data_IF_086136576979
#
_entry.id   IF_086136576979
#
_cell.length_a   1.000
_cell.length_b   1.000
_cell.length_c   1.000
_cell.angle_alpha   90.00
_cell.angle_beta   90.00
_cell.angle_gamma   90.00
#
_symmetry.space_group_name_H-M   'P 1'
#
loop_
_entity.id
_entity.type
_entity.pdbx_description
1 polymer ?
#
# COMPACT_ATOMS: atom_id res chain seq x y z
N UNK A 1 7.06 29.26 2.25
CA UNK A 1 5.97 28.07 1.96
C UNK A 1 6.44 26.74 1.19
N UNK A 2 6.53 26.01 1.91
CA UNK A 2 7.18 24.52 1.81
C UNK A 2 6.54 23.78 0.60
N UNK A 3 4.94 23.73 0.69
CA UNK A 3 3.97 23.52 -0.05
C UNK A 3 3.76 25.05 -1.03
N UNK A 4 3.58 24.40 -2.72
CA UNK A 4 2.94 25.46 -3.16
C UNK A 4 2.82 24.98 -4.41
N UNK A 5 1.55 25.20 -5.15
CA UNK A 5 1.39 24.52 -6.65
C UNK A 5 1.85 25.27 -7.66
N UNK A 6 1.70 26.56 -7.00
CA UNK A 6 2.54 28.15 -8.59
C UNK A 6 4.01 27.61 -8.92
N UNK A 7 4.03 27.08 -9.84
CA UNK A 7 5.35 26.58 -10.50
C UNK A 7 6.27 27.99 -11.12
N UNK A 8 5.63 29.41 -10.96
CA UNK A 8 6.65 30.58 -10.95
C UNK A 8 7.48 30.49 -9.90
N UNK A 9 6.74 30.24 -8.47
CA UNK A 9 7.42 30.66 -7.48
C UNK A 9 8.72 30.06 -7.28
N UNK A 10 9.62 30.33 -6.88
CA UNK A 10 11.13 29.42 -6.69
C UNK A 10 11.07 28.87 -5.48
N UNK A 11 11.95 27.64 -5.90
CA UNK A 11 11.84 26.80 -4.67
C UNK A 11 13.63 26.62 -3.97
N UNK A 12 14.25 27.35 -2.67
CA UNK A 12 15.61 26.42 -2.65
C UNK A 12 15.92 25.27 -2.80
N UNK A 13 17.27 25.52 -2.74
CA UNK A 13 17.68 23.85 -2.06
C UNK A 13 17.22 22.95 -1.18
N UNK A 14 17.26 23.93 -0.13
CA UNK A 14 16.75 23.34 1.44
C UNK A 14 15.26 23.42 1.23
N UNK A 15 14.44 23.91 0.92
CA UNK A 15 13.14 23.66 0.30
C UNK A 15 12.63 22.93 -0.29
N UNK A 16 13.69 22.31 -1.09
CA UNK A 16 13.48 21.27 -1.85
C UNK A 16 13.76 20.08 -0.90
N UNK A 17 15.06 19.81 -0.80
CA UNK A 17 15.09 18.71 0.13
C UNK A 17 14.21 18.62 1.29
N UNK A 18 13.41 19.79 1.98
CA UNK A 18 12.41 19.61 3.30
C UNK A 18 11.15 18.95 2.68
N UNK A 19 10.79 18.95 1.15
CA UNK A 19 9.60 19.19 0.10
C UNK A 19 9.90 17.04 0.32
N UNK A 20 10.94 16.81 -0.29
CA UNK A 20 11.49 15.68 -0.72
C UNK A 20 11.50 14.68 0.29
N UNK A 21 11.37 15.34 1.73
CA UNK A 21 11.85 14.21 3.10
C UNK A 21 10.50 13.84 3.10
N UNK A 22 9.68 15.37 3.19
CA UNK A 22 8.46 15.45 3.44
C UNK A 22 7.37 14.27 2.83
N UNK A 23 7.25 14.85 1.69
CA UNK A 23 6.72 13.43 0.84
C UNK A 23 6.76 12.16 0.68
N UNK A 24 8.39 12.11 1.48
CA UNK A 24 8.68 10.74 1.02
C UNK A 24 8.17 9.90 2.73
N UNK A 25 7.87 11.04 3.78
CA UNK A 25 7.51 10.36 4.52
C UNK A 25 6.01 10.27 4.74
N UNK A 26 5.29 11.35 3.98
CA UNK A 26 4.02 11.05 4.34
C UNK A 26 3.40 9.54 3.37
N UNK A 27 3.92 9.59 2.25
CA UNK A 27 3.97 8.55 1.15
C UNK A 27 3.91 7.28 1.55
N UNK A 28 5.03 6.87 2.01
CA UNK A 28 5.69 6.02 2.63
C UNK A 28 4.72 5.70 3.69
N UNK A 29 4.19 6.66 4.91
CA UNK A 29 3.07 6.02 5.71
C UNK A 29 1.51 5.62 5.25
N UNK A 30 1.30 6.76 4.44
CA UNK A 30 0.00 6.51 3.65
C UNK A 30 0.05 4.94 2.75
N UNK A 31 1.38 4.63 2.28
CA UNK A 31 1.41 3.41 1.05
C UNK A 31 1.35 2.10 1.99
N UNK A 32 2.01 2.07 3.40
CA UNK A 32 2.02 1.41 4.47
C UNK A 32 0.74 0.70 5.59
N UNK A 33 0.40 1.70 5.70
CA UNK A 33 -0.99 2.17 6.30
C UNK A 33 -2.09 1.42 5.24
N UNK A 34 -2.35 1.86 4.09
CA UNK A 34 -3.49 1.41 3.12
C UNK A 34 -3.23 -0.36 2.90
N UNK A 35 -1.55 -0.37 2.78
CA UNK A 35 -1.30 -1.81 2.40
C UNK A 35 -1.54 -2.91 3.82
N UNK A 36 -1.30 -2.51 4.62
CA UNK A 36 -1.49 -3.17 6.14
C UNK A 36 -3.13 -3.26 5.98
N UNK A 37 -4.00 -2.36 6.13
CA UNK A 37 -5.54 -2.26 5.97
C UNK A 37 -5.93 -3.49 5.17
N UNK A 38 -5.62 -3.43 3.61
CA UNK A 38 -6.13 -4.29 3.01
C UNK A 38 -5.53 -5.54 2.90
N UNK A 39 -3.72 -5.98 3.46
CA UNK A 39 -4.02 -7.71 3.22
C UNK A 39 -3.56 -8.08 4.73
N UNK A 40 -4.31 -7.16 5.96
CA UNK A 40 -4.44 -7.92 6.70
C UNK A 40 -5.94 -7.48 7.15
N UNK A 41 -6.34 -6.03 7.98
CA UNK A 41 -7.24 -6.00 8.88
C UNK A 41 -8.36 -6.21 7.80
N UNK A 42 -8.75 -6.17 6.20
CA UNK A 42 -10.11 -6.60 5.83
C UNK A 42 -9.84 -7.84 5.81
N UNK A 43 -8.98 -8.59 5.21
CA UNK A 43 -9.46 -10.09 5.21
C UNK A 43 -9.60 -10.53 6.64
N UNK A 44 -9.29 -10.43 7.65
CA UNK A 44 -9.37 -10.75 8.73
C UNK A 44 -10.97 -11.03 9.24
N UNK A 45 -11.50 -9.84 8.62
CA UNK A 45 -13.22 -9.66 9.10
C UNK A 45 -13.64 -10.82 8.03
N UNK A 46 -13.01 -10.58 6.89
CA UNK A 46 -14.19 -11.45 6.09
C UNK A 46 -13.87 -13.35 6.51
N UNK A 47 -12.53 -13.16 6.92
CA UNK A 47 -12.14 -15.12 7.37
C UNK A 47 -13.03 -15.34 8.15
N UNK A 48 -13.03 -14.49 9.39
CA UNK A 48 -13.73 -14.51 10.61
C UNK A 48 -15.35 -15.20 9.71
N UNK A 49 -15.81 -13.87 9.37
CA UNK A 49 -17.55 -14.57 9.01
C UNK A 49 -17.18 -15.84 8.04
N UNK A 50 -16.71 -15.66 7.19
CA UNK A 50 -17.08 -17.38 6.22
C UNK A 50 -16.72 -18.33 7.57
N UNK A 51 -15.40 -18.23 8.48
CA UNK A 51 -15.56 -18.52 9.19
C UNK A 51 -16.94 -19.71 10.38
N UNK A 52 -17.43 -18.74 10.39
CA UNK A 52 -18.44 -18.67 11.59
C UNK A 52 -19.93 -19.38 10.81
N UNK A 53 -19.99 -19.07 9.76
CA UNK A 53 -20.99 -19.49 8.71
C UNK A 53 -20.75 -20.88 8.28
N UNK A 54 -19.18 -21.62 8.18
CA UNK A 54 -18.77 -22.85 7.69
C UNK A 54 -18.90 -23.70 9.33
N UNK A 55 -18.64 -22.92 10.66
CA UNK A 55 -18.86 -23.47 11.75
C UNK A 55 -20.39 -23.90 12.25
N UNK A 56 -20.91 -23.09 11.90
CA UNK A 56 -22.66 -22.91 12.27
C UNK A 56 -23.32 -23.88 11.26
N UNK A 57 -23.30 -23.71 9.70
CA UNK A 57 -23.84 -25.30 8.96
C UNK A 57 -23.43 -26.83 9.46
N UNK A 58 -22.39 -26.37 9.64
CA UNK A 58 -21.85 -28.15 10.21
C UNK A 58 -22.19 -28.71 11.51
N UNK A 59 -22.31 -27.12 12.88
CA UNK A 59 -22.71 -27.37 13.65
C UNK A 59 -24.44 -27.81 12.90
N UNK A 60 -24.90 -26.80 12.75
CA UNK A 60 -26.83 -27.42 12.69
C UNK A 60 -26.67 -28.57 11.73
N UNK A 61 -25.71 -29.00 10.92
CA UNK A 61 -25.93 -30.44 10.27
C UNK A 61 -25.68 -31.29 11.31
N UNK A 62 -24.57 -31.28 11.99
CA UNK A 62 -24.65 -32.32 12.84
C UNK A 62 -25.18 -32.42 14.25
N UNK A 63 -25.77 -31.55 14.73
CA UNK A 63 -26.82 -31.37 15.51
C UNK A 63 -28.58 -31.99 14.80
N UNK A 64 -28.61 -31.63 13.57
CA UNK A 64 -29.97 -32.37 12.93
C UNK A 64 -29.31 -33.75 12.54
N UNK A 65 -28.56 -34.35 12.23
CA UNK A 65 -28.08 -35.91 11.92
C UNK A 65 -28.27 -36.66 14.10
N UNK A 66 -27.87 -35.78 14.88
CA UNK A 66 -27.83 -36.86 16.20
C UNK A 66 -29.56 -36.65 16.67
N UNK A 67 -30.45 -35.52 16.24
CA UNK A 67 -31.81 -35.86 16.70
C UNK A 67 -32.39 -36.08 15.85
N UNK A 68 -32.22 -36.82 15.09
CA UNK A 68 -32.76 -37.49 13.76
C UNK A 68 -32.03 -38.80 14.18
N UNK A 69 -30.87 -39.54 14.56
CA UNK A 69 -30.68 -40.12 14.94
C UNK A 69 -31.36 -40.96 16.06
N UNK A 70 -31.76 -40.07 17.46
CA UNK A 70 -31.98 -40.52 18.74
C UNK A 70 -33.94 -41.17 18.27
N UNK A 71 -34.97 -40.57 17.32
CA UNK A 71 -35.97 -41.30 17.46
C UNK A 71 -36.77 -42.13 18.43
N UNK A 72 -37.17 -41.14 19.66
CA UNK A 72 -37.94 -42.06 20.60
C UNK A 72 -36.67 -42.57 22.20
N UNK A 73 -35.78 -42.12 21.82
CA UNK A 73 -34.74 -42.45 23.26
C UNK A 73 -34.37 -40.71 23.47
N UNK A 74 -34.13 -40.65 24.79
CA UNK A 74 -33.76 -39.66 25.65
C UNK A 74 -32.58 -39.31 24.77
N UNK A 75 -32.94 -37.73 24.29
CA UNK A 75 -31.92 -37.14 24.02
C UNK A 75 -31.23 -35.84 24.58
N UNK A 76 -30.11 -36.28 24.79
CA UNK A 76 -29.16 -35.04 25.65
C UNK A 76 -28.88 -34.21 24.85
N UNK A 77 -30.17 -32.90 24.85
CA UNK A 77 -29.63 -31.72 23.72
C UNK A 77 -28.41 -31.03 23.86
N UNK A 78 -28.12 -30.85 25.28
CA UNK A 78 -26.66 -29.94 26.19
C UNK A 78 -25.46 -30.97 25.06
N UNK A 79 -24.97 -32.65 25.52
CA UNK A 79 -24.15 -32.87 25.39
C UNK A 79 -24.19 -33.16 23.79
N UNK A 80 -24.83 -33.21 22.34
CA UNK A 80 -25.22 -33.18 21.03
C UNK A 80 -25.06 -31.72 20.61
N UNK A 81 -25.24 -30.71 21.30
CA UNK A 81 -25.04 -29.14 20.93
C UNK A 81 -23.15 -29.15 21.38
N UNK A 82 -23.27 -29.68 22.16
CA UNK A 82 -21.31 -29.68 22.79
C UNK A 82 -20.78 -30.27 21.34
N UNK A 83 -20.87 -31.35 20.96
CA UNK A 83 -20.43 -32.33 19.89
C UNK A 83 -20.50 -31.59 18.43
N UNK A 84 -21.77 -31.17 18.31
CA UNK A 84 -21.98 -30.40 17.35
C UNK A 84 -21.35 -29.46 17.01
N UNK A 85 -21.27 -28.50 18.08
CA UNK A 85 -20.13 -27.19 18.07
C UNK A 85 -18.66 -27.58 17.74
N UNK A 86 -18.00 -28.76 18.75
CA UNK A 86 -16.49 -29.40 17.93
C UNK A 86 -16.95 -29.84 16.68
N UNK A 87 -17.67 -30.24 16.25
CA UNK A 87 -17.72 -30.35 14.32
C UNK A 87 -17.57 -29.40 13.84
N UNK A 88 -18.46 -28.02 14.04
CA UNK A 88 -18.36 -26.92 13.17
C UNK A 88 -17.01 -26.06 13.60
N UNK A 89 -16.35 -26.21 14.75
CA UNK A 89 -14.96 -25.88 14.98
C UNK A 89 -13.74 -26.41 14.24
N UNK A 90 -14.02 -27.96 13.82
CA UNK A 90 -12.93 -28.67 13.08
C UNK A 90 -13.47 -28.31 11.57
N UNK A 91 -14.46 -28.26 11.22
CA UNK A 91 -14.95 -27.73 9.82
C UNK A 91 -14.39 -26.50 9.28
N UNK A 92 -14.52 -25.64 10.49
CA UNK A 92 -14.10 -24.14 9.89
C UNK A 92 -12.63 -24.30 10.07
N UNK A 93 -11.75 -24.95 10.69
CA UNK A 93 -10.21 -25.42 11.29
C UNK A 93 -9.98 -26.10 9.60
N UNK A 94 -10.46 -26.67 8.98
CA UNK A 94 -10.05 -27.62 8.05
C UNK A 94 -10.22 -26.75 6.56
N UNK A 95 -11.40 -25.78 6.73
CA UNK A 95 -11.18 -24.94 5.83
C UNK A 95 -10.57 -23.07 5.75
N UNK A 96 -9.66 -23.10 6.85
CA UNK A 96 -8.98 -22.04 7.29
C UNK A 96 -8.05 -21.54 6.30
N UNK A 97 -7.46 -22.19 5.36
CA UNK A 97 -6.22 -21.74 4.87
C UNK A 97 -6.62 -21.37 3.25
N UNK A 98 -7.97 -22.07 2.66
CA UNK A 98 -9.05 -21.86 1.37
C UNK A 98 -9.73 -20.48 1.67
N UNK A 99 -10.35 -20.03 2.73
CA UNK A 99 -10.73 -18.86 3.09
C UNK A 99 -10.25 -18.26 3.37
N UNK A 100 -8.98 -17.89 4.18
CA UNK A 100 -7.83 -16.85 4.11
C UNK A 100 -7.39 -16.70 2.70
N UNK A 101 -7.12 -18.03 1.86
CA UNK A 101 -6.39 -17.43 0.29
C UNK A 101 -7.58 -16.14 -0.65
N UNK A 102 -8.74 -17.16 0.00
CA UNK A 102 -9.82 -16.05 -0.62
C UNK A 102 -9.79 -14.96 -0.88
N UNK A 103 -10.20 -14.69 0.61
CA UNK A 103 -9.72 -13.39 1.41
C UNK A 103 -8.67 -12.45 1.13
N UNK A 104 -7.55 -13.28 0.97
CA UNK A 104 -6.27 -12.22 0.99
C UNK A 104 -6.43 -11.37 -1.12
N UNK A 105 -6.88 -13.01 -1.75
CA UNK A 105 -6.76 -12.74 -2.86
C UNK A 105 -8.17 -11.44 -3.58
N UNK A 106 -8.92 -11.67 -2.68
CA UNK A 106 -9.96 -10.69 -3.43
C UNK A 106 -9.44 -9.16 -2.86
N UNK A 107 -8.77 -8.89 -1.75
CA UNK A 107 -8.45 -7.62 -1.47
C UNK A 107 -6.95 -7.14 -2.08
N UNK A 108 -6.26 -8.08 -2.40
CA UNK A 108 -4.98 -7.99 -3.07
C UNK A 108 -5.21 -6.43 -4.29
N UNK A 109 -5.96 -6.94 -5.67
CA UNK A 109 -5.80 -5.70 -6.26
C UNK A 109 -6.39 -4.39 -5.79
N UNK A 110 -6.89 -4.52 -4.59
CA UNK A 110 -7.58 -3.13 -4.25
C UNK A 110 -5.77 -2.49 -3.17
N UNK A 111 -5.44 -3.21 -2.80
CA UNK A 111 -3.81 -2.83 -1.94
C UNK A 111 -2.99 -2.28 -3.35
N UNK A 112 -2.76 -3.46 -4.24
CA UNK A 112 -2.10 -2.62 -5.52
C UNK A 112 -2.54 -1.17 -5.71
N UNK A 113 -3.79 -1.26 -6.57
CA UNK A 113 -4.30 0.00 -7.32
C UNK A 113 -4.49 1.56 -5.98
N UNK A 114 -4.39 1.25 -4.83
CA UNK A 114 -3.75 2.26 -3.62
C UNK A 114 -2.29 2.64 -3.83
N UNK A 115 -1.32 1.50 -4.07
CA UNK A 115 -0.28 1.78 -4.26
C UNK A 115 0.30 2.58 -5.29
N UNK A 116 -0.33 2.30 -6.68
CA UNK A 116 -0.30 3.19 -7.48
C UNK A 116 -0.69 4.40 -7.63
N UNK A 117 -2.21 4.35 -6.94
CA UNK A 117 -2.69 6.12 -6.64
C UNK A 117 -1.76 6.79 -5.80
N UNK A 118 -0.34 6.17 -4.57
CA UNK A 118 0.09 6.96 -3.76
C UNK A 118 1.01 7.14 -4.33
N UNK A 119 1.78 6.33 -5.60
CA UNK A 119 2.84 6.93 -6.60
C UNK A 119 2.46 7.95 -7.54
N UNK A 120 1.60 7.63 -8.18
CA UNK A 120 1.06 8.88 -9.00
C UNK A 120 0.74 10.38 -8.19
N UNK A 121 0.18 10.35 -6.92
CA UNK A 121 0.62 11.53 -6.20
C UNK A 121 1.85 11.95 -5.68
N UNK A 122 2.21 10.49 -5.37
CA UNK A 122 3.81 11.35 -4.73
C UNK A 122 4.69 11.91 -6.22
N UNK A 123 4.66 10.98 -6.95
CA UNK A 123 5.12 11.39 -8.47
C UNK A 123 4.94 13.05 -8.90
N UNK A 124 3.99 13.16 -8.36
CA UNK A 124 2.92 14.60 -9.21
C UNK A 124 3.55 15.51 -8.60
N UNK A 125 3.42 15.35 -6.96
CA UNK A 125 3.72 16.53 -6.23
C UNK A 125 5.71 16.57 -5.92
N UNK A 126 6.28 15.64 -6.11
CA UNK A 126 7.38 15.54 -6.47
C UNK A 126 8.02 16.27 -7.76
N UNK A 127 7.15 16.30 -8.56
CA UNK A 127 7.47 16.83 -10.24
C UNK A 127 7.52 17.87 -10.11
N UNK A 128 6.11 18.88 -9.69
CA UNK A 128 6.22 20.11 -9.11
C UNK A 128 6.94 20.84 -8.41
N UNK A 129 7.77 19.99 -7.49
CA UNK A 129 8.68 20.71 -6.43
C UNK A 129 9.95 21.07 -7.17
N UNK A 130 10.34 19.62 -8.03
CA UNK A 130 11.24 19.56 -9.18
C UNK A 130 11.82 20.89 -10.10
N UNK A 131 10.24 21.23 -10.82
CA UNK A 131 10.01 21.96 -11.46
C UNK A 131 10.18 23.52 -11.13
N UNK A 132 9.58 23.77 -10.17
CA UNK A 132 10.31 25.05 -9.68
C UNK A 132 11.33 25.10 -8.69
N UNK A 133 12.29 24.12 -8.41
CA UNK A 133 13.75 24.08 -8.38
C UNK A 133 14.36 24.34 -9.54
N UNK A 134 13.91 23.57 -10.60
CA UNK A 134 14.68 23.61 -12.13
C UNK A 134 14.93 25.23 -12.49
N UNK A 135 13.54 25.45 -12.47
CA UNK A 135 13.28 26.89 -12.62
C UNK A 135 13.77 28.37 -12.36
N UNK A 136 14.31 27.98 -11.04
CA UNK A 136 15.25 28.92 -9.90
C UNK A 136 16.87 28.48 -9.99
N UNK A 137 17.15 27.31 -11.33
CA UNK A 137 18.25 26.68 -10.90
C UNK A 137 18.57 27.37 -12.74
N UNK A 138 17.60 27.99 -13.31
CA UNK A 138 17.63 28.19 -14.80
C UNK A 138 18.09 26.93 -15.81
N UNK A 139 17.48 25.88 -15.30
CA UNK A 139 18.19 24.49 -16.29
C UNK A 139 17.51 24.30 -17.23
N UNK A 140 18.10 23.62 -18.43
CA UNK A 140 17.14 23.25 -19.54
C UNK A 140 16.04 21.98 -19.35
N UNK A 141 15.34 22.38 -20.60
CA UNK A 141 14.35 20.94 -20.61
C UNK A 141 14.76 19.76 -20.74
N UNK A 142 15.75 19.19 -20.56
CA UNK A 142 16.44 17.82 -21.02
C UNK A 142 16.55 17.37 -19.34
N UNK A 143 17.53 18.32 -18.63
CA UNK A 143 17.60 17.61 -17.47
C UNK A 143 16.71 17.59 -16.39
N UNK A 144 15.88 18.84 -17.04
CA UNK A 144 14.25 18.54 -15.74
C UNK A 144 13.66 17.18 -16.70
N UNK A 145 13.39 16.83 -17.77
CA UNK A 145 12.68 15.52 -18.04
C UNK A 145 13.34 14.39 -17.46
N UNK A 146 14.77 14.55 -17.57
CA UNK A 146 15.45 13.26 -17.01
C UNK A 146 15.34 13.59 -15.30
N UNK A 147 15.06 14.64 -14.54
CA UNK A 147 14.67 14.05 -13.17
C UNK A 147 13.44 14.36 -12.85
N UNK A 148 11.99 14.49 -13.60
CA UNK A 148 10.80 14.04 -13.52
C UNK A 148 10.98 12.47 -13.67
N UNK A 149 11.67 11.78 -14.62
CA UNK A 149 12.22 10.12 -14.81
C UNK A 149 12.53 9.47 -13.25
N UNK A 150 13.51 10.61 -12.74
CA UNK A 150 13.99 9.94 -11.27
C UNK A 150 12.82 10.14 -10.47
N UNK A 151 12.23 11.10 -10.51
CA UNK A 151 11.00 11.40 -9.46
C UNK A 151 9.78 9.92 -9.25
N UNK A 152 9.50 9.83 -10.94
CA UNK A 152 8.49 8.64 -11.13
C UNK A 152 9.30 7.25 -10.41
N UNK A 153 10.77 6.84 -10.57
CA UNK A 153 11.54 6.08 -10.15
C UNK A 153 11.44 5.83 -8.47
N UNK A 154 11.42 6.81 -7.91
CA UNK A 154 11.96 7.38 -6.20
C UNK A 154 10.30 7.08 -6.01
N UNK A 155 9.34 7.92 -6.58
CA UNK A 155 8.25 7.67 -5.90
C UNK A 155 7.63 6.45 -6.05
N UNK A 156 7.36 5.47 -7.59
CA UNK A 156 6.82 4.22 -7.47
C UNK A 156 7.95 3.24 -6.00
N UNK A 157 9.34 3.24 -6.02
CA UNK A 157 9.78 2.42 -4.91
C UNK A 157 9.08 2.97 -3.29
N UNK A 158 8.74 3.90 -2.99
CA UNK A 158 8.69 4.56 -2.31
C UNK A 158 6.95 4.11 -1.63
N UNK A 159 6.41 4.20 -2.69
CA UNK A 159 5.03 3.95 -2.56
C UNK A 159 4.80 2.27 -2.59
N UNK A 160 5.96 1.70 -3.18
CA UNK A 160 5.44 0.22 -3.30
C UNK A 160 6.20 -0.75 -2.53
N UNK A 161 7.13 0.15 -1.59
CA UNK A 161 8.05 -0.55 -0.62
C UNK A 161 7.39 -1.51 0.27
N UNK A 162 5.90 -1.51 1.13
CA UNK A 162 5.16 -2.22 2.20
C UNK A 162 5.00 -3.76 0.77
N UNK A 163 4.89 -3.56 -0.16
CA UNK A 163 4.29 -4.62 -1.00
C UNK A 163 5.86 -5.39 -1.10
N UNK A 164 6.62 -4.16 -1.74
CA UNK A 164 8.19 -4.84 -1.79
C UNK A 164 8.69 -5.93 -0.38
N UNK A 165 8.50 -5.36 0.20
CA UNK A 165 9.00 -5.59 1.85
C UNK A 165 8.31 -6.98 2.18
N UNK A 166 6.71 -7.31 1.70
CA UNK A 166 5.88 -8.03 1.97
C UNK A 166 6.39 -9.29 1.33
N UNK A 167 7.08 -9.22 -0.47
CA UNK A 167 7.45 -10.43 -0.89
C UNK A 167 8.91 -10.45 -0.76
N UNK A 168 9.50 -9.57 -0.31
CA UNK A 168 11.14 -9.94 0.26
C UNK A 168 11.60 -9.47 -0.92
N UNK A 169 11.46 -8.39 -2.04
CA UNK A 169 11.49 -7.99 -3.17
C UNK A 169 12.33 -6.54 -2.51
N UNK A 170 12.12 -5.97 -1.55
CA UNK A 170 12.95 -4.38 -1.74
C UNK A 170 14.48 -4.56 -1.96
N UNK A 171 15.47 -5.45 -1.43
CA UNK A 171 16.49 -5.20 -1.42
C UNK A 171 16.72 -5.60 -3.02
N UNK A 172 16.22 -6.11 -4.03
CA UNK A 172 16.11 -6.06 -5.48
C UNK A 172 15.85 -5.06 -6.27
N UNK A 173 14.57 -4.24 -5.57
CA UNK A 173 14.20 -2.87 -6.29
C UNK A 173 14.89 -1.71 -5.43
N UNK A 174 15.48 -1.91 -4.72
CA UNK A 174 15.96 -0.77 -3.82
C UNK A 174 16.86 0.07 -5.26
N UNK A 175 17.04 -0.30 -5.82
CA UNK A 175 18.13 0.26 -7.19
C UNK A 175 17.15 1.15 -8.20
N UNK A 176 16.11 0.72 -8.22
CA UNK A 176 15.30 2.10 -8.52
C UNK A 176 14.75 2.99 -7.94
N UNK A 177 15.16 3.22 -6.47
CA UNK A 177 15.12 4.49 -5.62
C UNK A 177 16.29 4.65 -5.43
N UNK A 178 17.98 4.44 -5.89
CA UNK A 178 18.92 4.65 -5.70
C UNK A 178 18.83 5.75 -7.30
N UNK A 179 18.41 4.80 -8.08
CA UNK A 179 18.66 5.72 -10.02
C UNK A 179 17.84 6.39 -9.81
N UNK A 180 16.60 6.79 -9.13
CA UNK A 180 16.05 7.67 -9.00
C UNK A 180 16.20 8.76 -8.32
N UNK A 181 16.93 8.55 -7.13
CA UNK A 181 17.82 9.73 -6.17
C UNK A 181 18.85 10.54 -7.33
N UNK A 182 19.80 9.77 -7.97
CA UNK A 182 20.85 9.98 -8.50
C UNK A 182 20.46 10.88 -9.63
N UNK A 183 18.91 10.64 -10.54
CA UNK A 183 18.51 11.43 -11.37
C UNK A 183 18.12 12.59 -11.12
N UNK A 184 17.41 12.80 -10.23
CA UNK A 184 17.22 13.90 -9.09
C UNK A 184 18.35 15.42 -8.62
N UNK A 185 19.18 14.62 -8.58
CA UNK A 185 20.51 14.80 -7.33
C UNK A 185 21.03 16.50 -9.02
N UNK A 186 20.97 16.17 -10.15
CA UNK A 186 21.73 17.46 -11.16
C UNK A 186 20.87 19.18 -10.55
N UNK A 187 19.57 18.17 -10.91
CA UNK A 187 18.43 19.54 -10.15
C UNK A 187 18.16 20.26 -8.71
N UNK A 188 18.54 19.03 -7.57
CA UNK A 188 18.50 19.21 -6.14
C UNK A 188 19.86 20.19 -5.99
N UNK A 189 20.76 19.87 -6.16
CA UNK A 189 22.08 20.52 -5.52
C UNK A 189 22.17 21.55 -6.67
N UNK A 190 21.76 21.80 -8.31
CA UNK A 190 22.40 23.10 -8.44
C UNK A 190 22.57 24.86 -8.21
N UNK A 191 23.36 25.65 -7.98
CA UNK A 191 23.21 26.56 -7.67
C UNK A 191 21.54 27.50 -8.19
N UNK A 192 21.82 28.98 -7.73
CA UNK A 192 20.67 29.76 -8.34
C UNK A 192 21.32 30.06 -9.71
N UNK A 193 20.08 30.02 -10.74
CA UNK A 193 21.09 30.22 -12.19
C UNK A 193 21.32 31.95 -11.94
N UNK A 194 22.25 32.55 -12.56
CA UNK A 194 22.40 33.87 -13.18
C UNK A 194 21.24 33.91 -14.07
N UNK A 195 19.87 34.91 -13.87
CA UNK A 195 19.41 35.16 -14.87
C UNK A 195 20.19 35.84 -15.90
N UNK A 196 20.59 35.81 -17.13
CA UNK A 196 21.23 36.06 -18.20
C UNK A 196 20.97 37.61 -18.08
N UNK A 197 21.11 38.57 -17.42
CA UNK A 197 21.31 39.95 -18.12
C UNK A 197 21.68 40.23 -19.21
N UNK A 198 20.80 40.11 -20.26
CA UNK A 198 20.55 40.52 -21.63
C UNK A 198 19.81 41.86 -21.41
N UNK A 199 20.73 42.55 -20.58
CA UNK A 199 20.36 44.07 -21.37
C UNK A 199 20.51 44.41 -22.45
N UNK A 200 18.56 44.51 -22.57
CA UNK A 200 18.46 45.13 -24.16
C UNK A 200 16.40 45.91 -23.57
#
# INVERSE_FOLDING_TARGET
>A
MTFSLDLTKPLSRVGFLVNLVFLSVVFSGLSWLSFGYMTHTLPQGAIQAEEQAIAQKAQDQAFTKAKAAAKGKVFDEKSALAEAKQVGLAAAAKDHEKTKHHAEALWAPFAIFLLIISAIFFAGFLSIALQRRANEAAKNGLLVFIAHLGAWALATFIAFEPFLSHHGLTRAWSVAGFAGLALILPIAIAGVGQADDHGH
#
